data_IF_785409562004
#
_entry.id   IF_785409562004
#
_cell.length_a   1.000
_cell.length_b   1.000
_cell.length_c   1.000
_cell.angle_alpha   90.00
_cell.angle_beta   90.00
_cell.angle_gamma   90.00
#
_symmetry.space_group_name_H-M   'P 1'
#
loop_
_entity.id
_entity.type
_entity.pdbx_description
1 polymer ?
#
# COMPACT_ATOMS: atom_id res chain seq x y z
N UNK A 1 -0.49 17.81 -13.62
CA UNK A 1 0.42 18.05 -12.57
C UNK A 1 -0.08 19.60 -11.73
N UNK A 2 -0.47 19.32 -10.50
CA UNK A 2 -0.73 20.21 -9.68
C UNK A 2 0.65 21.48 -9.17
N UNK A 3 -0.40 22.59 -8.90
CA UNK A 3 0.47 23.90 -8.48
C UNK A 3 1.58 23.25 -7.12
N UNK A 4 0.86 22.77 -6.36
CA UNK A 4 1.60 22.06 -4.95
C UNK A 4 2.99 21.58 -5.45
N UNK A 5 2.31 20.45 -6.32
CA UNK A 5 3.60 19.35 -6.79
C UNK A 5 4.42 19.93 -7.27
N UNK A 6 4.76 20.78 -8.19
CA UNK A 6 5.58 21.40 -8.58
C UNK A 6 6.20 22.41 -7.53
N UNK A 7 5.82 23.01 -6.63
CA UNK A 7 6.34 24.02 -5.77
C UNK A 7 6.79 23.50 -4.76
N UNK A 8 6.85 21.71 -4.60
CA UNK A 8 7.72 21.36 -3.40
C UNK A 8 8.72 20.95 -4.15
N UNK A 9 8.84 20.33 -5.43
CA UNK A 9 9.61 19.74 -6.38
C UNK A 9 10.99 20.80 -6.53
N UNK A 10 10.76 22.09 -6.44
CA UNK A 10 11.25 23.28 -6.58
C UNK A 10 12.07 23.32 -5.26
N UNK A 11 11.54 22.89 -4.34
CA UNK A 11 11.98 23.56 -2.76
C UNK A 11 13.30 22.42 -2.48
N UNK A 12 12.86 21.20 -2.84
CA UNK A 12 13.35 19.72 -2.37
C UNK A 12 13.57 19.17 -3.36
N UNK A 13 14.48 18.93 -4.64
CA UNK A 13 14.90 18.24 -5.43
C UNK A 13 15.29 16.20 -5.14
N UNK A 14 16.06 16.42 -4.32
CA UNK A 14 16.87 14.92 -4.14
C UNK A 14 15.58 14.40 -2.84
N UNK A 15 15.08 15.09 -2.97
CA UNK A 15 13.74 14.10 -2.07
C UNK A 15 12.31 13.45 -2.58
N UNK A 16 12.44 14.46 -4.00
CA UNK A 16 11.13 14.71 -4.73
C UNK A 16 11.76 13.61 -6.08
N UNK A 17 12.89 13.12 -6.66
CA UNK A 17 13.14 12.29 -7.55
C UNK A 17 12.38 11.27 -7.44
N UNK A 18 11.79 10.61 -6.08
CA UNK A 18 11.05 9.53 -6.42
C UNK A 18 9.42 10.19 -6.71
N UNK A 19 8.93 10.87 -7.07
CA UNK A 19 7.82 11.97 -6.95
C UNK A 19 7.70 12.15 -8.45
N UNK A 20 8.21 10.84 -9.29
CA UNK A 20 7.81 11.41 -10.84
C UNK A 20 6.01 10.83 -10.94
N UNK A 21 5.48 11.77 -11.84
CA UNK A 21 4.05 11.64 -11.79
C UNK A 21 3.87 10.29 -12.51
N UNK A 22 3.68 9.24 -12.36
CA UNK A 22 3.30 7.81 -12.77
C UNK A 22 2.25 8.53 -13.82
N UNK A 23 2.71 7.61 -14.95
CA UNK A 23 1.83 7.52 -16.24
C UNK A 23 0.49 6.81 -15.97
N UNK A 24 -0.10 6.86 -16.75
CA UNK A 24 -1.60 6.08 -16.85
C UNK A 24 -1.05 4.78 -16.57
N UNK A 25 -0.08 4.66 -17.98
CA UNK A 25 0.14 3.03 -17.99
C UNK A 25 1.24 2.03 -16.88
N UNK A 26 2.07 3.46 -16.20
CA UNK A 26 2.64 3.00 -14.97
C UNK A 26 1.22 2.20 -14.15
N UNK A 27 0.45 3.42 -13.31
CA UNK A 27 -0.68 3.31 -12.55
C UNK A 27 -1.60 1.92 -12.84
N UNK A 28 -2.16 1.42 -13.97
CA UNK A 28 -2.75 0.46 -14.68
C UNK A 28 -1.58 -0.58 -14.68
N UNK A 29 -0.65 -0.68 -14.95
CA UNK A 29 0.17 -1.86 -14.89
C UNK A 29 0.44 -2.36 -13.20
N UNK A 30 0.98 -1.05 -12.34
CA UNK A 30 0.74 -1.44 -11.00
C UNK A 30 -0.47 -1.98 -10.18
N UNK A 31 -1.46 -1.37 -10.52
CA UNK A 31 -3.16 -2.40 -9.96
C UNK A 31 -2.69 -3.60 -10.37
N UNK A 32 -2.38 -3.72 -11.97
CA UNK A 32 -2.72 -5.43 -12.58
C UNK A 32 -2.06 -6.27 -11.96
N UNK A 33 -1.17 -6.06 -10.90
CA UNK A 33 -0.61 -6.86 -9.69
C UNK A 33 -1.14 -7.35 -8.73
N UNK A 34 -2.48 -6.89 -8.77
CA UNK A 34 -3.34 -7.06 -7.70
C UNK A 34 -4.57 -8.20 -7.99
N UNK A 35 -4.74 -8.95 -7.26
CA UNK A 35 -6.31 -9.78 -7.79
C UNK A 35 -7.23 -9.18 -7.11
N UNK A 36 -8.14 -8.41 -7.78
CA UNK A 36 -9.83 -7.63 -7.22
C UNK A 36 -11.01 -8.54 -7.07
N UNK A 37 -10.75 -9.49 -7.41
CA UNK A 37 -11.71 -10.66 -7.65
C UNK A 37 -12.84 -10.92 -6.61
N UNK A 38 -11.96 -10.52 -5.17
CA UNK A 38 -12.43 -10.99 -3.96
C UNK A 38 -12.56 -9.67 -3.38
N UNK A 39 -12.81 -9.54 -1.59
CA UNK A 39 -12.98 -8.10 -1.11
C UNK A 39 -11.75 -8.59 -0.50
N UNK A 40 -10.64 -7.27 -0.45
CA UNK A 40 -9.25 -7.01 -0.01
C UNK A 40 -8.79 -6.18 1.00
N UNK A 41 -8.05 -6.25 1.97
CA UNK A 41 -7.49 -4.95 2.33
C UNK A 41 -6.34 -4.90 2.01
N UNK A 42 -6.24 -3.57 1.77
CA UNK A 42 -5.07 -3.26 1.06
C UNK A 42 -4.64 -1.82 1.35
N UNK A 43 -3.14 -1.70 2.14
CA UNK A 43 -2.45 -0.29 2.23
C UNK A 43 -1.62 0.56 0.96
N UNK A 44 -1.13 1.59 1.17
CA UNK A 44 -0.20 2.25 0.28
C UNK A 44 -0.18 3.40 1.33
N UNK A 45 1.58 3.07 0.88
CA UNK A 45 2.74 4.12 1.58
C UNK A 45 3.13 5.01 0.54
N UNK A 46 2.86 6.36 1.41
CA UNK A 46 3.36 7.39 0.19
C UNK A 46 2.65 8.00 -0.82
N UNK A 47 0.91 7.49 -0.70
CA UNK A 47 -0.04 8.37 -1.89
C UNK A 47 0.18 9.29 -2.58
N UNK A 48 0.74 10.24 -1.48
CA UNK A 48 0.98 11.88 -2.48
C UNK A 48 -0.59 12.36 -2.84
N UNK A 49 -0.23 12.51 -4.07
CA UNK A 49 -1.50 13.14 -4.27
C UNK A 49 -2.91 12.38 -5.23
N UNK A 50 -2.78 10.34 -4.64
CA UNK A 50 -3.43 9.46 -4.43
C UNK A 50 -3.81 8.86 -6.08
N UNK A 51 -2.77 9.12 -7.01
CA UNK A 51 -3.04 8.77 -8.77
C UNK A 51 -3.10 7.20 -8.21
N UNK A 52 -2.53 6.45 -7.59
CA UNK A 52 -2.29 5.04 -7.45
C UNK A 52 -4.20 4.61 -6.95
N UNK A 53 -4.39 5.30 -5.51
CA UNK A 53 -4.98 5.10 -4.90
C UNK A 53 -6.44 5.06 -5.33
N UNK A 54 -6.67 6.18 -6.09
CA UNK A 54 -7.72 6.22 -7.00
C UNK A 54 -8.43 5.21 -7.98
N UNK A 55 -6.96 4.39 -8.57
CA UNK A 55 -7.17 3.49 -9.39
C UNK A 55 -7.69 1.94 -8.63
N UNK A 56 -6.60 1.60 -7.36
CA UNK A 56 -7.09 0.74 -6.62
C UNK A 56 -8.87 0.73 -5.89
N UNK A 57 -9.27 2.06 -5.29
CA UNK A 57 -9.95 2.77 -5.13
C UNK A 57 -11.35 2.08 -6.29
N UNK A 58 -11.60 2.80 -7.31
CA UNK A 58 -12.11 1.69 -8.29
C UNK A 58 -12.41 0.48 -8.73
N UNK A 59 -11.29 -0.31 -8.58
CA UNK A 59 -11.31 -1.79 -8.72
C UNK A 59 -11.65 -2.85 -7.50
N UNK A 60 -12.08 -2.24 -6.43
CA UNK A 60 -12.06 -2.76 -4.91
C UNK A 60 -13.62 -2.89 -5.29
N UNK A 61 -13.90 -4.02 -4.44
CA UNK A 61 -15.46 -4.49 -3.98
C UNK A 61 -16.05 -3.53 -2.75
N UNK A 62 -16.98 -3.67 -2.88
CA UNK A 62 -17.71 -2.98 -2.22
C UNK A 62 -17.33 -3.24 -0.04
N UNK A 63 -16.70 -4.58 -0.14
CA UNK A 63 -16.18 -4.78 1.41
C UNK A 63 -14.75 -4.81 1.24
N UNK A 64 -14.00 -4.32 0.38
CA UNK A 64 -13.01 -4.22 0.79
C UNK A 64 -12.50 -2.60 0.84
N UNK A 65 -11.35 -2.75 1.59
CA UNK A 65 -10.46 -1.57 2.72
C UNK A 65 -9.20 -1.15 1.82
N UNK A 66 -8.82 0.26 1.90
CA UNK A 66 -8.07 0.72 1.48
C UNK A 66 -6.89 2.04 2.67
N UNK A 67 -6.22 1.65 2.80
CA UNK A 67 -5.50 2.29 3.98
C UNK A 67 -4.64 2.90 3.90
N UNK A 68 -4.30 4.44 3.15
CA UNK A 68 -3.44 4.88 2.45
C UNK A 68 -2.63 6.14 3.72
N UNK A 69 -1.75 5.95 3.68
CA UNK A 69 -0.68 6.37 4.86
C UNK A 69 0.42 7.55 4.73
N UNK A 70 0.00 8.54 4.66
CA UNK A 70 0.94 9.81 4.28
C UNK A 70 1.38 11.08 5.51
N UNK A 71 2.55 10.88 5.11
CA UNK A 71 3.33 11.92 5.96
C UNK A 71 3.08 13.32 5.83
N UNK A 72 3.07 13.98 4.69
CA UNK A 72 2.66 15.05 3.89
C UNK A 72 1.11 15.52 4.88
N UNK A 73 1.06 16.79 5.77
CA UNK A 73 -0.65 17.05 6.35
C UNK A 73 -1.24 17.36 5.18
N UNK A 74 -1.06 18.16 3.87
CA UNK A 74 -1.36 18.65 3.13
C UNK A 74 -1.95 17.54 1.80
N UNK A 75 -1.09 16.89 1.57
CA UNK A 75 -1.71 15.42 0.87
C UNK A 75 -2.37 14.58 1.31
N UNK A 76 -2.01 14.40 2.91
CA UNK A 76 -3.30 13.85 3.70
C UNK A 76 -4.72 14.23 3.80
N UNK A 77 -4.55 15.75 3.95
CA UNK A 77 -5.99 16.74 3.88
C UNK A 77 -6.63 16.46 2.09
N UNK A 78 -5.73 16.80 1.26
CA UNK A 78 -6.28 16.48 0.09
C UNK A 78 -6.87 15.00 -0.41
N UNK A 79 -6.31 13.84 0.04
CA UNK A 79 -6.85 12.56 0.18
C UNK A 79 -7.73 12.41 1.05
N UNK A 80 -8.42 13.26 2.16
CA UNK A 80 -9.39 12.98 3.19
C UNK A 80 -10.78 13.60 2.07
N UNK A 81 -10.08 14.75 1.62
CA UNK A 81 -11.32 15.45 0.40
C UNK A 81 -11.62 14.49 -0.55
N UNK A 82 -10.43 13.94 -1.54
CA UNK A 82 -10.87 13.36 -2.58
C UNK A 82 -11.73 11.77 -2.14
N UNK A 83 -11.21 11.16 -0.64
CA UNK A 83 -12.11 10.50 -0.58
C UNK A 83 -13.54 10.36 0.30
N UNK A 84 -13.76 11.51 0.95
CA UNK A 84 -14.50 11.91 1.71
C UNK A 84 -16.13 10.89 1.95
N UNK A 85 -16.19 10.57 0.20
CA UNK A 85 -17.74 9.79 -0.05
C UNK A 85 -17.26 8.60 -0.35
N UNK A 86 -16.11 7.80 0.24
CA UNK A 86 -16.06 6.64 0.04
C UNK A 86 -15.47 5.85 1.30
N UNK A 87 -16.33 4.88 1.84
CA UNK A 87 -15.86 4.95 3.52
C UNK A 87 -15.05 3.35 3.52
N UNK A 88 -14.52 2.96 2.28
CA UNK A 88 -13.70 1.79 1.50
C UNK A 88 -12.34 2.56 2.51
N UNK A 89 -12.01 3.71 1.90
CA UNK A 89 -10.76 4.12 2.08
C UNK A 89 -10.89 5.11 3.45
N UNK A 90 -9.59 4.73 3.82
CA UNK A 90 -8.79 5.47 5.55
C UNK A 90 -7.66 5.92 5.56
N UNK A 91 -7.75 7.76 5.65
CA UNK A 91 -6.33 8.51 5.80
C UNK A 91 -5.90 8.38 6.86
N UNK A 92 -5.07 8.33 6.74
CA UNK A 92 -3.60 8.07 7.92
C UNK A 92 -2.67 8.84 7.48
N UNK A 93 -2.91 10.25 8.56
CA UNK A 93 -2.08 11.16 8.43
C UNK A 93 -0.51 10.40 9.49
N UNK A 94 0.21 9.97 9.03
CA UNK A 94 1.23 9.04 9.91
C UNK A 94 2.32 8.00 9.06
N UNK A 95 3.36 7.85 9.76
CA UNK A 95 4.21 7.11 9.15
C UNK A 95 3.62 5.58 8.79
N UNK A 96 3.74 5.27 7.65
CA UNK A 96 3.74 3.92 7.27
C UNK A 96 3.97 2.41 8.20
N UNK A 97 5.07 2.70 9.09
CA UNK A 97 5.52 1.86 10.21
C UNK A 97 4.30 1.69 11.10
N UNK A 98 3.11 2.47 11.01
CA UNK A 98 2.20 1.88 11.73
C UNK A 98 1.11 1.13 11.25
N UNK A 99 1.56 0.63 10.20
CA UNK A 99 0.59 -0.03 9.50
C UNK A 99 0.04 -1.79 10.72
N UNK A 100 0.77 -1.91 11.03
CA UNK A 100 0.17 -3.50 11.99
C UNK A 100 -0.77 -2.44 13.21
N UNK A 101 -0.82 -1.62 13.57
CA UNK A 101 -0.99 -0.59 14.83
C UNK A 101 -2.55 -0.47 14.01
N UNK A 102 -2.64 0.19 13.24
CA UNK A 102 -3.64 0.82 12.11
C UNK A 102 -4.45 -0.61 11.81
N UNK A 103 -4.44 -1.39 11.28
CA UNK A 103 -5.03 -2.77 11.20
C UNK A 103 -5.62 -3.26 12.61
N UNK A 104 -4.88 -3.53 13.12
CA UNK A 104 -5.68 -3.75 14.50
C UNK A 104 -6.28 -2.87 15.07
N UNK A 105 -6.25 -1.67 14.93
CA UNK A 105 -7.28 -0.77 15.18
C UNK A 105 -9.19 -0.63 14.56
N UNK A 106 -8.61 -1.28 13.44
CA UNK A 106 -9.72 -1.79 12.47
C UNK A 106 -10.52 -3.09 12.69
N UNK A 107 -9.72 -4.04 13.09
CA UNK A 107 -10.21 -4.99 13.51
C UNK A 107 -9.83 -6.44 12.53
N UNK A 108 -8.82 -5.76 11.57
CA UNK A 108 -7.70 -6.66 10.61
C UNK A 108 -7.07 -6.97 11.10
N UNK A 109 -6.83 -8.53 10.64
CA UNK A 109 -5.46 -9.30 11.20
C UNK A 109 -4.50 -9.05 10.29
N UNK A 110 -4.58 -8.74 9.26
CA UNK A 110 -3.54 -8.87 8.17
C UNK A 110 -4.09 -7.86 7.11
N UNK A 111 -2.81 -7.61 6.09
CA UNK A 111 -3.19 -7.13 4.51
C UNK A 111 -3.16 -7.92 3.36
N UNK A 112 -3.63 -8.11 2.63
CA UNK A 112 -3.65 -8.75 1.32
C UNK A 112 -2.38 -8.19 0.52
N UNK A 113 -2.53 -6.87 0.24
CA UNK A 113 -1.60 -6.21 -0.38
C UNK A 113 -1.07 -4.33 0.07
N UNK A 114 0.30 -4.04 -0.15
CA UNK A 114 1.32 -3.41 0.35
C UNK A 114 1.20 -2.41 -0.95
N UNK A 115 0.95 -1.35 -1.20
CA UNK A 115 1.85 -0.83 -2.46
C UNK A 115 2.54 0.40 -1.81
N UNK A 116 3.30 0.63 -2.57
CA UNK A 116 4.58 1.95 -1.54
C UNK A 116 5.47 2.62 -2.81
N UNK A 117 4.85 4.03 -2.31
CA UNK A 117 5.50 4.88 -3.86
C UNK A 117 6.78 5.10 -2.56
N UNK A 118 7.21 4.97 -1.77
CA UNK A 118 7.98 5.46 -0.61
C UNK A 118 9.51 5.83 -1.31
N UNK A 119 10.57 6.08 -1.64
CA UNK A 119 11.83 5.98 -2.15
C UNK A 119 12.66 5.59 -1.37
N UNK A 120 12.74 3.88 -1.15
CA UNK A 120 13.47 2.88 -0.16
C UNK A 120 14.82 4.01 -0.42
N UNK A 121 15.22 3.72 -1.32
CA UNK A 121 16.94 4.47 -1.38
C UNK A 121 17.60 6.00 -0.67
N UNK A 122 15.91 6.30 -0.34
CA UNK A 122 16.57 7.54 0.57
C UNK A 122 16.61 7.15 2.36
N UNK A 123 16.03 5.93 2.55
CA UNK A 123 15.77 5.44 3.76
C UNK A 123 17.24 4.82 4.57
N UNK A 124 17.57 4.81 5.49
CA UNK A 124 18.45 5.00 6.53
C UNK A 124 18.44 3.33 6.72
N UNK A 125 19.64 2.41 6.26
CA UNK A 125 19.23 1.01 6.27
C UNK A 125 18.42 0.72 7.52
N UNK A 126 18.39 0.90 8.81
CA UNK A 126 17.74 0.50 9.78
C UNK A 126 16.18 0.66 9.93
N UNK A 127 15.73 2.01 9.37
CA UNK A 127 14.38 2.51 8.88
C UNK A 127 13.86 1.79 7.98
N UNK A 128 14.38 1.07 7.01
CA UNK A 128 14.01 0.34 5.46
C UNK A 128 14.35 -0.94 5.92
N UNK A 129 15.07 -1.83 7.43
CA UNK A 129 14.78 -2.96 7.38
C UNK A 129 13.51 -3.23 8.56
N UNK A 130 13.51 -1.80 9.39
CA UNK A 130 11.90 -2.19 10.40
C UNK A 130 10.68 -2.10 9.34
N UNK A 131 10.91 -1.07 8.54
CA UNK A 131 9.72 -0.94 7.92
C UNK A 131 9.15 -2.05 6.81
N UNK A 132 10.87 -2.95 6.48
CA UNK A 132 10.19 -4.35 5.48
C UNK A 132 9.91 -5.48 6.28
N UNK A 133 10.37 -5.72 7.80
CA UNK A 133 9.85 -6.53 8.64
C UNK A 133 8.27 -6.44 8.91
N UNK A 134 8.06 -5.25 9.53
CA UNK A 134 6.64 -4.37 9.69
C UNK A 134 5.53 -4.83 8.85
N UNK A 135 6.24 -4.48 6.95
CA UNK A 135 5.29 -4.68 6.12
C UNK A 135 5.35 -6.84 5.98
N UNK A 136 6.32 -7.12 6.12
CA UNK A 136 5.68 -8.55 5.99
C UNK A 136 5.44 -8.99 6.86
N UNK A 137 5.25 -8.86 8.28
CA UNK A 137 4.53 -9.00 9.45
C UNK A 137 2.96 -9.06 9.39
N UNK A 138 2.41 -7.62 8.84
CA UNK A 138 0.96 -7.33 8.71
C UNK A 138 0.78 -7.76 7.49
N UNK A 139 1.12 -8.55 6.17
CA UNK A 139 0.92 -9.45 5.24
C UNK A 139 0.28 -10.80 5.50
N UNK A 140 -1.26 -10.88 5.17
CA UNK A 140 -1.69 -11.98 4.98
C UNK A 140 -0.36 -13.07 3.89
N UNK A 141 -0.82 -14.83 4.54
CA UNK A 141 0.07 -15.61 3.78
C UNK A 141 -0.49 -15.42 2.20
N UNK A 142 0.46 -15.77 1.24
CA UNK A 142 -0.02 -15.53 -0.04
C UNK A 142 0.08 -13.53 -0.38
N UNK A 143 -0.22 -12.95 0.64
CA UNK A 143 0.12 -11.51 0.39
C UNK A 143 1.56 -10.63 -0.16
N UNK A 144 1.14 -9.56 -0.83
CA UNK A 144 2.32 -9.20 -2.35
C UNK A 144 2.21 -7.79 -1.39
N UNK A 145 3.47 -7.21 -1.25
CA UNK A 145 4.22 -6.08 -1.31
C UNK A 145 4.87 -5.57 -2.86
N UNK A 146 4.08 -4.45 -3.31
CA UNK A 146 4.63 -4.00 -4.54
C UNK A 146 5.16 -2.92 -4.22
N UNK A 147 6.34 -2.42 -5.10
CA UNK A 147 6.82 -1.33 -5.15
C UNK A 147 7.27 -0.56 -6.28
N UNK A 148 7.28 0.06 -6.36
CA UNK A 148 7.48 0.97 -7.65
C UNK A 148 8.46 1.83 -7.92
N UNK A 149 9.86 1.56 -8.13
CA UNK A 149 10.90 2.83 -8.25
C UNK A 149 11.86 3.04 -9.21
N UNK A 150 12.44 4.03 -9.49
CA UNK A 150 13.65 4.14 -10.57
C UNK A 150 15.07 2.86 -10.63
N UNK A 151 15.08 2.52 -9.07
CA UNK A 151 16.21 1.84 -8.83
C UNK A 151 15.43 0.15 -8.24
N UNK A 152 16.38 -0.36 -8.25
CA UNK A 152 15.78 -2.07 -7.85
C UNK A 152 16.28 -2.66 -6.88
N UNK A 153 17.24 -1.54 -5.98
CA UNK A 153 18.14 -1.87 -4.84
C UNK A 153 17.42 -2.86 -3.44
N UNK A 154 16.14 -2.08 -3.41
CA UNK A 154 15.26 -2.55 -2.91
C UNK A 154 15.31 -4.26 -2.38
N UNK A 155 15.56 -5.34 -3.39
CA UNK A 155 15.51 -6.18 -3.64
C UNK A 155 16.50 -7.15 -2.84
N UNK A 156 17.90 -6.43 -2.62
CA UNK A 156 19.03 -6.96 -2.02
C UNK A 156 18.84 -6.82 -0.13
N UNK A 157 17.56 -6.29 0.18
CA UNK A 157 17.48 -5.66 1.36
C UNK A 157 16.06 -6.95 1.94
N UNK A 158 15.46 -6.81 1.11
CA UNK A 158 14.05 -7.80 1.21
C UNK A 158 14.22 -9.25 1.48
N UNK A 159 15.25 -9.47 2.18
CA UNK A 159 15.82 -11.04 2.16
C UNK A 159 14.38 -11.83 3.18
N UNK A 160 13.98 -11.47 3.61
CA UNK A 160 12.42 -11.72 4.35
C UNK A 160 10.76 -12.23 3.47
N UNK A 161 11.33 -11.88 2.07
CA UNK A 161 10.22 -12.53 0.90
C UNK A 161 10.98 -13.66 0.76
N UNK A 162 10.54 -14.53 0.35
CA UNK A 162 11.20 -15.48 -0.28
C UNK A 162 11.23 -15.63 -1.75
N UNK A 163 10.02 -15.03 -2.35
CA UNK A 163 9.57 -14.82 -3.88
C UNK A 163 9.71 -13.19 -4.45
N UNK A 164 10.32 -12.65 -5.29
CA UNK A 164 10.29 -11.22 -5.84
C UNK A 164 10.26 -11.60 -6.84
N UNK A 165 9.31 -11.05 -8.15
CA UNK A 165 9.16 -10.68 -9.22
C UNK A 165 9.89 -9.01 -9.87
N UNK A 166 10.39 -8.90 -10.56
CA UNK A 166 10.84 -7.66 -10.83
C UNK A 166 10.56 -7.36 -12.86
N UNK A 167 10.23 -6.40 -13.02
CA UNK A 167 9.77 -5.96 -14.01
C UNK A 167 10.48 -4.25 -14.46
N UNK A 168 11.26 -4.24 -15.44
CA UNK A 168 11.41 -2.64 -16.06
C UNK A 168 10.62 -2.26 -16.89
N UNK A 169 9.63 -1.02 -16.09
CA UNK A 169 8.46 -0.91 -17.25
C UNK A 169 9.04 0.62 -17.79
N UNK A 170 8.75 0.92 -18.99
CA UNK A 170 9.31 1.02 -20.20
C UNK A 170 8.10 2.18 -20.05
N UNK A 171 7.31 2.40 -20.19
CA UNK A 171 6.46 3.06 -20.51
C UNK A 171 5.99 4.23 -19.26
N UNK A 172 7.02 5.18 -18.90
CA UNK A 172 7.20 6.20 -18.10
C UNK A 172 8.68 6.91 -17.94
N UNK A 173 8.08 8.00 -17.62
CA UNK A 173 9.52 9.28 -17.78
C UNK A 173 9.83 9.38 -16.16
N UNK A 174 11.05 8.89 -15.60
CA UNK A 174 11.80 7.81 -16.46
C UNK A 174 11.19 6.50 -16.05
N UNK A 175 11.57 5.71 -17.24
CA UNK A 175 11.11 4.40 -16.63
C UNK A 175 11.36 3.22 -15.29
N UNK A 176 10.52 2.70 -14.95
CA UNK A 176 10.31 2.71 -13.41
C UNK A 176 10.62 1.00 -13.44
N UNK A 177 11.00 0.23 -12.24
CA UNK A 177 11.05 -1.16 -12.11
C UNK A 177 9.80 -0.98 -10.80
N UNK A 178 9.08 -2.18 -11.14
CA UNK A 178 7.43 -2.66 -10.98
C UNK A 178 8.17 -3.55 -10.00
N UNK A 179 8.37 -4.37 -8.98
CA UNK A 179 8.75 -5.34 -7.79
C UNK A 179 7.35 -6.09 -7.12
N UNK A 180 7.34 -7.25 -7.19
CA UNK A 180 5.84 -7.60 -6.03
C UNK A 180 6.92 -8.57 -5.46
N UNK A 181 6.87 -8.25 -4.34
CA UNK A 181 7.52 -9.42 -2.89
C UNK A 181 6.35 -10.34 -1.85
N UNK A 182 6.88 -11.35 -2.57
CA UNK A 182 5.48 -12.69 -2.32
C UNK A 182 5.33 -12.67 -0.74
N UNK A 183 5.05 -13.04 0.50
CA UNK A 183 4.77 -13.51 1.24
C UNK A 183 4.58 -15.11 1.44
N UNK A 184 5.24 -16.00 2.30
CA UNK A 184 5.12 -17.30 1.74
C UNK A 184 3.26 -17.84 2.33
N UNK A 185 3.02 -18.52 1.32
CA UNK A 185 1.77 -19.26 1.93
C UNK A 185 2.39 -20.40 2.93
N UNK A 186 2.09 -20.33 4.07
CA UNK A 186 2.33 -21.27 4.89
C UNK A 186 1.53 -23.05 4.59
N UNK A 187 1.90 -23.68 4.74
CA UNK A 187 1.62 -24.88 4.54
C UNK A 187 0.82 -25.64 5.54
N UNK A 188 0.41 -24.89 6.63
CA UNK A 188 -0.95 -24.97 7.64
C UNK A 188 -2.30 -23.73 6.85
N UNK A 189 -1.93 -22.50 5.52
CA UNK A 189 -2.77 -21.99 5.15
C UNK A 189 -3.57 -22.59 3.56
N UNK A 190 -3.41 -24.24 3.60
CA UNK A 190 -4.19 -24.85 2.60
C UNK A 190 -5.83 -24.21 2.80
N UNK A 191 -6.15 -24.44 4.23
CA UNK A 191 -7.63 -23.85 4.16
C UNK A 191 -7.91 -22.49 4.71
N UNK A 192 -6.75 -21.82 3.91
CA UNK A 192 -6.65 -19.98 3.58
C UNK A 192 -7.94 -19.24 3.51
N UNK A 193 -9.23 -19.88 3.58
CA UNK A 193 -10.31 -18.99 2.33
C UNK A 193 -11.19 -19.01 3.96
N UNK A 194 -11.34 -20.49 4.83
CA UNK A 194 -11.55 -20.21 6.54
C UNK A 194 -10.86 -19.18 7.30
N UNK A 195 -9.99 -19.55 7.08
CA UNK A 195 -8.97 -18.28 8.01
C UNK A 195 -9.22 -16.98 7.35
N UNK A 196 -9.22 -16.68 6.36
CA UNK A 196 -9.81 -15.08 5.62
C UNK A 196 -10.88 -14.73 5.98
N UNK A 197 -11.96 -15.66 6.23
CA UNK A 197 -13.47 -15.13 6.78
C UNK A 197 -13.93 -14.91 8.06
N UNK A 198 -13.05 -16.02 8.98
CA UNK A 198 -13.30 -16.23 10.16
C UNK A 198 -12.35 -14.86 11.11
N UNK A 199 -11.52 -14.33 10.34
CA UNK A 199 -11.00 -13.23 10.80
C UNK A 199 -11.36 -11.87 10.17
N UNK A 200 -12.50 -11.42 9.01
CA UNK A 200 -13.13 -10.32 8.68
C UNK A 200 -13.98 -10.09 9.06
N UNK A 201 -14.34 -10.94 10.14
CA UNK A 201 -15.88 -10.46 11.20
C UNK A 201 -15.32 -9.27 12.22
N UNK A 202 -16.17 -8.23 11.84
CA UNK A 202 -16.08 -7.09 12.77
C UNK A 202 -16.31 -7.69 14.10
N UNK A 203 -15.17 -7.56 15.05
CA UNK A 203 -15.27 -8.16 16.72
C UNK A 203 -16.37 -7.08 16.92
N UNK A 204 -17.45 -7.53 17.17
CA UNK A 204 -18.57 -6.77 18.02
C UNK A 204 -19.37 -5.65 17.48
N UNK A 205 -20.34 -5.87 17.10
CA UNK A 205 -21.67 -4.98 17.41
C UNK A 205 -23.07 -6.02 18.07
N UNK A 206 -22.32 -6.09 19.47
CA UNK A 206 -23.26 -6.65 20.58
C UNK A 206 -24.44 -5.87 20.86
N UNK A 207 -25.41 -6.47 19.99
CA UNK A 207 -26.80 -5.98 20.26
C UNK A 207 -27.37 -5.51 21.43
N UNK A 208 -27.62 -3.92 21.56
CA UNK A 208 -28.24 -3.49 22.53
C UNK A 208 -30.23 -3.82 21.44
N UNK A 209 -30.65 -4.76 21.86
CA UNK A 209 -32.68 -4.92 21.73
C UNK A 209 -32.85 -5.10 22.88
N UNK A 210 -33.75 -4.49 23.52
CA UNK A 210 -34.76 -4.84 24.74
C UNK A 210 -34.69 -4.18 25.91
N UNK A 211 -35.19 -3.09 26.48
CA UNK A 211 -36.81 -3.32 26.91
C UNK A 211 -37.23 -2.25 26.58
#
# INVERSE_FOLDING_TARGET
MSALFFKRFLQRPFQIASIVPSSKALVERVASKMDFSQPRVIAEYGPGEGVHSRQIARRMSPDSHLLLFELDQAFARDLEQQFARDRRVHVIHGDAARLPEELKRRGFACCDYVLSGIPFSILKIDKKRALLQKTHDALAPGGGFIIYQVTNELKQHATLFEHAESEYFLQNIPPMFITVFHKTQSAQSLNGWEYRTAQRTPIGVSAYRSA
#
